data_IF_758358506911
#
_entry.id   IF_758358506911
#
_cell.length_a   1.000
_cell.length_b   1.000
_cell.length_c   1.000
_cell.angle_alpha   90.00
_cell.angle_beta   90.00
_cell.angle_gamma   90.00
#
_symmetry.space_group_name_H-M   'P 1'
#
loop_
_entity.id
_entity.type
_entity.pdbx_description
1 polymer ?
#
# COMPACT_ATOMS: atom_id res chain seq x y z
N UNK A 1 44.78 12.59 12.84
CA UNK A 1 43.85 12.92 14.49
C UNK A 1 42.03 13.02 14.36
N UNK A 2 41.43 14.06 13.76
CA UNK A 2 40.49 14.06 13.69
C UNK A 2 39.75 13.05 12.72
N UNK A 3 40.13 12.94 11.51
CA UNK A 3 39.67 12.21 10.73
C UNK A 3 39.94 10.99 11.24
N UNK A 4 40.80 10.53 11.88
CA UNK A 4 41.09 8.88 12.23
C UNK A 4 40.61 8.93 13.50
N UNK A 5 39.65 9.99 14.16
CA UNK A 5 38.92 9.64 15.07
C UNK A 5 37.20 9.58 14.39
N UNK A 6 37.41 10.47 13.46
CA UNK A 6 35.99 10.18 12.97
C UNK A 6 35.67 8.90 11.90
N UNK A 7 36.66 8.54 11.36
CA UNK A 7 36.83 7.17 10.90
C UNK A 7 36.71 5.81 11.97
N UNK A 8 37.07 5.93 13.32
CA UNK A 8 37.18 5.08 14.26
C UNK A 8 35.37 4.69 14.50
N UNK A 9 34.72 6.01 15.10
CA UNK A 9 33.74 6.32 15.24
C UNK A 9 32.57 5.63 13.86
N UNK A 10 33.14 5.61 12.73
CA UNK A 10 32.34 5.30 11.83
C UNK A 10 32.70 3.64 11.61
N UNK A 11 33.53 3.26 12.28
CA UNK A 11 33.74 1.47 11.95
C UNK A 11 33.29 1.11 13.33
N UNK A 12 32.92 2.17 14.48
CA UNK A 12 32.18 1.51 15.34
C UNK A 12 30.84 0.87 15.48
N UNK A 13 30.61 2.47 14.72
CA UNK A 13 28.58 2.17 14.38
C UNK A 13 28.50 1.59 13.53
N UNK A 14 29.28 1.24 12.41
CA UNK A 14 29.31 -0.05 11.44
C UNK A 14 29.11 -1.16 11.62
N UNK A 15 30.03 -1.63 12.95
CA UNK A 15 29.86 -2.47 13.37
C UNK A 15 28.64 -3.19 14.04
N UNK A 16 27.95 -2.25 14.45
CA UNK A 16 26.91 -2.19 15.14
C UNK A 16 25.59 -2.19 14.42
N UNK A 17 25.97 -1.38 13.10
CA UNK A 17 24.93 -1.60 11.97
C UNK A 17 24.08 -2.80 11.23
N UNK A 18 23.17 -3.30 11.73
CA UNK A 18 21.92 -4.26 10.66
C UNK A 18 21.38 -3.60 9.76
N UNK A 19 22.15 -4.21 8.38
CA UNK A 19 20.97 -4.06 7.26
C UNK A 19 20.14 -5.32 6.87
N UNK A 20 18.80 -4.83 6.59
CA UNK A 20 17.74 -5.30 6.67
C UNK A 20 17.17 -5.48 5.46
N UNK A 21 16.62 -6.16 4.61
CA UNK A 21 16.81 -6.30 3.13
C UNK A 21 15.54 -6.81 2.90
N UNK A 22 14.06 -5.81 2.60
CA UNK A 22 12.54 -6.39 2.83
C UNK A 22 12.63 -6.85 1.05
N UNK A 23 12.03 -7.59 0.82
CA UNK A 23 11.66 -8.60 -0.49
C UNK A 23 10.17 -9.12 -0.44
N UNK A 24 9.68 -9.55 -1.74
CA UNK A 24 8.82 -9.70 -1.84
C UNK A 24 8.11 -9.13 -3.06
N UNK A 25 7.01 -9.70 -3.60
CA UNK A 25 5.98 -9.38 -5.07
C UNK A 25 5.53 -8.22 -4.25
N UNK A 26 4.65 -7.51 -5.48
CA UNK A 26 4.03 -6.22 -5.06
C UNK A 26 2.75 -6.41 -4.19
N UNK A 27 2.60 -5.22 -3.19
CA UNK A 27 1.30 -5.49 -2.77
C UNK A 27 1.82 -6.10 -1.33
N UNK A 28 3.07 -7.22 -0.98
CA UNK A 28 3.08 -8.42 -0.22
C UNK A 28 2.86 -7.56 1.20
N UNK A 29 3.18 -6.48 0.95
CA UNK A 29 2.97 -5.85 2.81
C UNK A 29 4.52 -5.13 3.25
N UNK A 30 5.34 -5.03 2.20
CA UNK A 30 6.49 -4.56 2.47
C UNK A 30 6.57 -3.69 3.38
N UNK A 31 6.11 -2.29 2.77
CA UNK A 31 5.73 -0.95 3.54
C UNK A 31 5.16 -0.57 4.20
N UNK A 32 3.87 -1.71 4.66
CA UNK A 32 3.72 -1.37 5.68
C UNK A 32 4.32 -2.37 7.01
N UNK A 33 5.18 -3.36 7.27
CA UNK A 33 6.20 -3.58 8.11
C UNK A 33 7.06 -2.04 7.85
N UNK A 34 7.65 -1.43 7.09
CA UNK A 34 8.24 -0.39 7.25
C UNK A 34 7.52 1.00 7.94
N UNK A 35 6.11 0.72 7.64
CA UNK A 35 5.65 1.95 8.90
C UNK A 35 5.10 1.59 9.94
N UNK A 36 5.08 0.34 10.40
CA UNK A 36 5.11 -0.50 11.65
C UNK A 36 6.11 -0.10 12.50
N UNK A 37 7.29 -0.37 11.48
CA UNK A 37 8.23 0.14 12.11
C UNK A 37 8.38 1.65 12.62
N UNK A 38 8.27 2.60 12.40
CA UNK A 38 8.34 3.66 12.12
C UNK A 38 7.43 4.00 13.74
N UNK A 39 6.01 4.01 13.50
CA UNK A 39 5.22 3.64 14.66
C UNK A 39 5.97 2.95 16.11
N UNK A 40 6.28 1.64 15.86
CA UNK A 40 7.32 1.38 17.54
C UNK A 40 8.39 1.50 17.85
N UNK A 41 9.61 2.31 17.24
CA UNK A 41 10.79 2.55 16.92
C UNK A 41 10.80 4.21 16.81
N UNK A 42 10.02 4.87 16.12
CA UNK A 42 10.93 6.47 15.90
C UNK A 42 9.34 7.34 16.16
N UNK A 43 8.84 7.35 17.58
CA UNK A 43 7.45 8.18 18.08
C UNK A 43 6.48 8.08 17.01
N UNK A 44 6.36 7.64 16.20
CA UNK A 44 4.93 7.64 15.40
C UNK A 44 5.30 8.06 14.25
N UNK A 45 3.81 8.70 14.07
CA UNK A 45 3.78 9.45 12.75
C UNK A 45 3.38 11.35 13.64
N UNK A 46 4.38 12.37 13.03
CA UNK A 46 3.95 13.70 13.43
C UNK A 46 2.65 14.02 13.15
N UNK A 47 1.81 15.10 13.55
CA UNK A 47 0.94 15.73 12.42
C UNK A 47 0.94 16.54 11.69
N UNK A 48 2.41 16.37 11.29
CA UNK A 48 2.50 17.01 9.56
C UNK A 48 2.37 15.50 9.00
N UNK A 49 3.18 14.64 9.27
CA UNK A 49 3.10 13.85 8.31
C UNK A 49 1.64 12.95 8.06
N UNK A 50 0.96 12.96 9.14
CA UNK A 50 -0.41 12.17 9.10
C UNK A 50 -1.33 13.29 8.48
N UNK A 51 -1.52 14.41 8.26
CA UNK A 51 -1.79 15.24 7.31
C UNK A 51 -1.51 15.16 6.32
N UNK A 52 -0.23 14.26 5.72
CA UNK A 52 0.42 14.46 3.99
C UNK A 52 -0.66 13.06 3.56
N UNK A 53 -0.99 12.23 4.94
CA UNK A 53 -1.98 11.35 4.41
C UNK A 53 -2.88 11.25 3.95
N UNK A 54 -3.97 12.38 4.15
CA UNK A 54 -5.41 12.64 4.28
C UNK A 54 -5.21 12.38 1.86
N UNK A 55 -4.68 13.12 1.23
CA UNK A 55 -4.74 12.99 -0.31
C UNK A 55 -4.51 11.60 -0.59
N UNK A 56 -3.69 10.90 0.23
CA UNK A 56 -3.46 9.86 -0.38
C UNK A 56 -4.72 8.86 -0.10
N UNK A 57 -5.59 8.63 1.02
CA UNK A 57 -6.76 7.78 1.55
C UNK A 57 -7.56 8.11 0.56
N UNK A 58 -7.88 9.83 0.25
CA UNK A 58 -8.97 10.13 -0.63
C UNK A 58 -8.79 9.84 -1.95
N UNK A 59 -7.29 9.65 -2.34
CA UNK A 59 -6.94 8.88 -3.82
C UNK A 59 -7.83 7.35 -3.59
N UNK A 60 -6.81 7.07 -2.75
CA UNK A 60 -7.41 4.93 -2.25
C UNK A 60 -8.93 4.86 -2.48
N UNK A 61 -9.73 5.97 -1.46
CA UNK A 61 -10.57 5.65 -1.51
C UNK A 61 -11.72 6.16 -2.67
N UNK A 62 -11.61 6.64 -3.54
CA UNK A 62 -12.08 7.42 -4.71
C UNK A 62 -11.53 6.21 -6.00
N UNK A 63 -10.29 5.41 -6.02
CA UNK A 63 -9.79 4.80 -6.73
C UNK A 63 -10.81 3.01 -6.02
N UNK A 64 -10.78 2.77 -5.21
CA UNK A 64 -11.56 1.71 -4.60
C UNK A 64 -12.60 1.98 -5.17
N UNK A 65 -14.11 2.60 -4.97
CA UNK A 65 -14.81 2.84 -5.91
C UNK A 65 -14.97 2.02 -7.09
N UNK A 66 -14.51 3.25 -7.91
CA UNK A 66 -14.37 3.07 -9.01
C UNK A 66 -13.96 1.83 -9.98
N UNK A 67 -13.01 1.12 -9.64
CA UNK A 67 -12.57 -0.15 -9.50
C UNK A 67 -13.45 -1.15 -9.41
N UNK A 68 -14.99 -1.12 -8.54
CA UNK A 68 -15.92 -1.87 -8.14
C UNK A 68 -16.89 -1.91 -9.12
N UNK A 69 -16.95 0.06 -9.31
CA UNK A 69 -18.00 -0.04 -10.98
C UNK A 69 -18.06 -0.42 -12.02
N UNK A 70 -16.34 -0.06 -12.07
CA UNK A 70 -15.99 -0.93 -13.22
C UNK A 70 -16.52 -2.40 -13.47
N UNK A 71 -15.80 -3.28 -12.13
CA UNK A 71 -15.59 -4.61 -12.03
C UNK A 71 -17.38 -5.19 -12.38
N UNK A 72 -18.35 -4.30 -11.78
CA UNK A 72 -20.07 -4.47 -12.20
C UNK A 72 -19.97 -4.60 -13.32
N UNK A 73 -19.76 -3.66 -14.10
CA UNK A 73 -19.30 -4.01 -15.72
C UNK A 73 -19.31 -5.31 -16.53
N UNK A 74 -17.94 -5.67 -16.30
CA UNK A 74 -17.30 -6.77 -16.49
C UNK A 74 -17.82 -7.83 -16.14
N UNK A 75 -18.66 -7.60 -14.54
CA UNK A 75 -19.24 -8.97 -13.99
C UNK A 75 -20.63 -9.25 -14.23
N UNK A 76 -21.38 -8.32 -15.03
CA UNK A 76 -22.43 -8.04 -15.48
C UNK A 76 -23.69 -8.56 -13.92
N UNK A 77 -23.34 -7.27 -13.10
CA UNK A 77 -24.15 -6.94 -11.73
C UNK A 77 -24.27 -6.13 -11.78
N UNK A 78 -26.12 -6.23 -11.80
CA UNK A 78 -27.10 -5.14 -12.17
C UNK A 78 -27.14 -4.30 -10.30
N UNK A 79 -26.94 -3.01 -10.60
CA UNK A 79 -27.50 -2.15 -9.76
C UNK A 79 -28.93 -2.55 -8.74
N UNK A 80 -28.52 -2.17 -7.38
CA UNK A 80 -29.78 -2.59 -6.27
C UNK A 80 -30.79 -1.79 -6.66
N UNK A 81 -30.52 -0.06 -7.19
CA UNK A 81 -32.16 0.39 -7.51
C UNK A 81 -31.24 1.70 -8.76
N UNK A 82 -32.58 1.57 -9.28
CA UNK A 82 -31.94 2.54 -11.20
C UNK A 82 -30.99 4.01 -10.94
N UNK A 83 -31.34 4.72 -9.33
CA UNK A 83 -30.87 6.23 -9.59
C UNK A 83 -29.06 6.08 -8.93
N UNK A 84 -28.77 4.46 -8.67
CA UNK A 84 -27.12 3.83 -8.73
C UNK A 84 -26.74 4.06 -9.85
N UNK A 85 -27.12 3.34 -10.76
CA UNK A 85 -26.51 3.57 -12.21
C UNK A 85 -26.31 5.41 -12.54
N UNK A 86 -27.02 6.32 -12.11
CA UNK A 86 -26.78 7.69 -12.60
C UNK A 86 -25.66 8.24 -11.66
N UNK A 87 -25.60 8.01 -10.21
CA UNK A 87 -24.99 8.17 -9.28
C UNK A 87 -23.35 7.18 -9.72
N UNK A 88 -23.35 6.01 -10.43
CA UNK A 88 -22.09 5.75 -11.04
C UNK A 88 -21.49 6.46 -12.12
N UNK A 89 -22.05 6.69 -12.77
CA UNK A 89 -22.34 7.74 -14.19
C UNK A 89 -21.39 9.11 -13.59
N UNK A 90 -22.08 9.77 -12.67
CA UNK A 90 -21.60 11.14 -12.02
C UNK A 90 -20.44 10.96 -10.96
N UNK A 91 -20.10 9.59 -10.48
CA UNK A 91 -18.67 9.58 -9.68
C UNK A 91 -17.86 9.05 -11.34
N UNK A 92 -18.00 8.48 -12.60
CA UNK A 92 -16.91 8.79 -12.84
C UNK A 92 -16.61 9.60 -13.82
N UNK A 93 -17.38 10.72 -13.90
CA UNK A 93 -17.11 12.01 -14.35
C UNK A 93 -16.55 13.04 -13.78
N UNK A 94 -17.13 13.22 -12.02
CA UNK A 94 -16.30 13.87 -11.52
C UNK A 94 -15.08 13.59 -10.83
N UNK A 95 -14.60 11.96 -10.80
CA UNK A 95 -13.08 11.62 -10.86
C UNK A 95 -12.27 12.11 -11.53
N UNK A 96 -12.76 12.45 -13.29
CA UNK A 96 -11.33 13.12 -14.05
C UNK A 96 -11.68 14.58 -13.82
N UNK A 97 -12.27 15.24 -13.23
CA UNK A 97 -12.66 16.58 -13.26
C UNK A 97 -12.35 17.40 -11.74
N UNK A 98 -12.48 16.26 -10.75
CA UNK A 98 -11.77 17.02 -9.10
C UNK A 98 -10.32 17.09 -9.35
N UNK A 99 -9.85 17.93 -8.30
CA UNK A 99 -8.18 17.74 -7.59
C UNK A 99 -8.29 16.67 -7.30
N UNK A 100 -6.98 15.71 -7.74
CA UNK A 100 -6.45 14.89 -7.14
C UNK A 100 -6.40 14.86 -6.17
N UNK A 101 -6.38 13.57 -4.74
CA UNK A 101 -6.60 14.08 -3.19
C UNK A 101 -7.76 14.35 -2.57
N UNK A 102 -8.55 14.84 -3.61
CA UNK A 102 -9.72 16.08 -2.86
C UNK A 102 -10.69 14.98 -2.56
N UNK A 103 -11.95 15.55 -1.36
CA UNK A 103 -13.22 14.53 -1.43
C UNK A 103 -14.43 15.55 -1.25
N UNK A 104 -14.59 16.27 -2.46
CA UNK A 104 -15.53 17.38 -2.40
C UNK A 104 -17.14 16.43 -1.35
N UNK A 105 -17.78 17.32 -1.17
CA UNK A 105 -18.96 17.01 -0.39
C UNK A 105 -20.19 16.16 -1.35
N UNK A 106 -19.98 16.70 -2.78
CA UNK A 106 -21.40 15.79 -3.68
C UNK A 106 -20.33 14.74 -3.86
N UNK A 107 -18.82 14.54 -4.40
CA UNK A 107 -18.24 12.93 -4.27
C UNK A 107 -18.43 12.41 -3.22
N UNK A 108 -18.23 12.79 -1.88
CA UNK A 108 -18.72 11.89 -1.13
C UNK A 108 -19.91 11.22 -0.88
N UNK A 109 -21.23 12.24 -0.81
CA UNK A 109 -22.21 11.49 -1.20
C UNK A 109 -22.36 11.03 -1.71
N UNK A 110 -22.27 10.91 -2.77
CA UNK A 110 -22.09 9.50 -4.35
C UNK A 110 -21.86 8.30 -3.76
N UNK A 111 -20.07 8.27 -3.36
CA UNK A 111 -19.69 6.93 -2.80
C UNK A 111 -20.20 6.67 -2.18
N UNK A 112 -21.24 7.54 -0.96
CA UNK A 112 -21.90 6.85 0.26
C UNK A 112 -23.22 6.02 -0.37
N UNK A 113 -23.87 6.99 -1.22
CA UNK A 113 -24.94 6.09 -2.14
C UNK A 113 -24.73 4.70 -2.59
N UNK A 114 -23.62 4.75 -3.43
CA UNK A 114 -23.17 3.83 -3.93
C UNK A 114 -22.59 2.80 -2.69
N UNK A 115 -21.96 2.83 -2.06
CA UNK A 115 -21.31 1.64 -0.85
C UNK A 115 -22.55 1.17 -0.04
N UNK A 116 -23.76 1.87 -0.59
CA UNK A 116 -25.03 0.93 0.32
C UNK A 116 -25.66 0.50 -0.55
N UNK A 117 -25.31 0.64 -1.82
CA UNK A 117 -25.82 -0.62 -2.75
C UNK A 117 -25.77 -2.15 -3.06
N UNK A 118 -27.03 -2.79 -2.80
CA UNK A 118 -26.96 -4.26 -2.65
C UNK A 118 -25.95 -5.07 -4.47
N UNK A 119 -25.54 -4.08 -5.31
CA UNK A 119 -25.01 -4.33 -6.63
C UNK A 119 -23.61 -4.49 -6.52
N UNK A 120 -23.24 -3.20 -6.14
CA UNK A 120 -21.93 -2.77 -5.22
C UNK A 120 -21.31 -3.81 -4.39
N UNK A 121 -22.40 -4.25 -3.19
CA UNK A 121 -22.05 -4.93 -1.73
C UNK A 121 -21.49 -6.43 -2.82
N UNK A 122 -22.28 -7.01 -3.56
CA UNK A 122 -22.16 -8.27 -4.19
C UNK A 122 -21.00 -8.59 -5.05
N UNK A 123 -20.81 -7.34 -6.08
CA UNK A 123 -19.38 -6.91 -6.78
C UNK A 123 -18.20 -6.93 -5.66
N UNK A 124 -18.22 -6.62 -4.38
CA UNK A 124 -17.08 -6.36 -3.42
C UNK A 124 -17.14 -7.71 -3.29
N UNK A 125 -17.83 -8.27 -2.75
CA UNK A 125 -17.93 -9.87 -2.44
C UNK A 125 -17.10 -10.69 -3.33
N UNK A 126 -16.76 -10.09 -4.57
CA UNK A 126 -16.35 -11.15 -5.57
C UNK A 126 -15.12 -10.34 -5.78
N UNK A 127 -14.16 -9.48 -5.09
CA UNK A 127 -13.47 -8.49 -4.91
C UNK A 127 -12.23 -9.36 -5.57
N UNK A 128 -12.09 -10.94 -5.66
CA UNK A 128 -10.84 -11.44 -6.21
C UNK A 128 -10.76 -11.82 -7.48
N UNK A 129 -11.98 -11.76 -8.44
CA UNK A 129 -11.87 -11.18 -9.50
C UNK A 129 -11.59 -10.61 -10.61
N UNK A 130 -11.16 -8.76 -9.76
CA UNK A 130 -10.50 -7.88 -10.23
C UNK A 130 -9.51 -7.43 -9.32
N UNK A 131 -9.03 -6.36 -9.70
CA UNK A 131 -8.10 -5.62 -8.94
C UNK A 131 -8.50 -4.69 -8.48
N UNK A 132 -8.52 -5.10 -6.65
CA UNK A 132 -9.05 -4.27 -5.84
C UNK A 132 -7.90 -4.11 -4.49
N UNK A 133 -8.17 -2.92 -3.93
CA UNK A 133 -7.25 -2.72 -2.66
C UNK A 133 -7.58 -3.34 -1.65
N UNK A 134 -6.93 -4.03 -1.17
CA UNK A 134 -7.71 -4.90 0.29
C UNK A 134 -7.72 -3.74 1.20
N UNK A 135 -7.33 -2.32 1.64
CA UNK A 135 -7.93 -1.75 2.52
C UNK A 135 -9.25 -0.88 1.81
N UNK A 136 -9.72 -1.53 0.66
CA UNK A 136 -10.98 -1.06 -0.11
C UNK A 136 -12.43 -0.95 0.79
N UNK A 137 -12.76 -2.25 1.48
CA UNK A 137 -13.89 -2.41 2.57
C UNK A 137 -13.55 -1.13 4.05
N UNK A 138 -12.05 -1.00 4.51
CA UNK A 138 -12.10 -0.16 5.85
C UNK A 138 -12.38 1.47 5.60
N UNK A 139 -12.05 1.91 3.96
CA UNK A 139 -12.10 3.24 4.15
C UNK A 139 -13.55 3.35 3.55
N UNK A 140 -13.99 2.38 2.65
CA UNK A 140 -15.72 2.82 2.48
C UNK A 140 -16.50 2.62 3.42
N UNK A 141 -16.18 1.95 4.50
CA UNK A 141 -16.98 1.47 5.51
C UNK A 141 -17.10 2.78 6.54
N UNK A 142 -16.15 3.55 6.57
CA UNK A 142 -15.53 4.76 7.59
C UNK A 142 -15.45 6.26 7.24
N UNK A 143 -16.31 6.10 5.69
CA UNK A 143 -16.07 7.29 4.81
C UNK A 143 -16.51 9.03 5.49
N UNK A 144 -17.40 8.08 6.08
CA UNK A 144 -18.16 9.34 7.30
C UNK A 144 -17.32 9.70 8.28
N UNK A 145 -16.40 8.73 8.92
CA UNK A 145 -15.48 9.61 9.94
C UNK A 145 -14.05 10.35 8.97
N UNK A 146 -13.89 9.89 7.99
CA UNK A 146 -12.66 10.66 6.86
C UNK A 146 -13.17 12.00 6.56
N UNK A 147 -14.28 12.01 5.83
CA UNK A 147 -15.15 13.18 5.00
C UNK A 147 -15.33 14.35 6.44
N UNK A 148 -14.99 14.39 7.48
CA UNK A 148 -15.40 14.98 9.14
C UNK A 148 -14.29 16.36 8.45
N UNK A 149 -14.84 17.25 9.01
CA UNK A 149 -14.02 18.68 9.15
C UNK A 149 -13.05 18.59 10.22
N UNK A 150 -11.75 18.67 9.90
CA UNK A 150 -10.85 18.62 10.93
C UNK A 150 -10.21 17.16 10.98
N UNK A 151 -10.50 16.53 10.24
CA UNK A 151 -9.94 14.91 10.36
C UNK A 151 -8.67 14.92 10.29
N UNK A 152 -7.99 13.72 10.62
CA UNK A 152 -6.64 13.58 10.85
C UNK A 152 -6.77 11.80 10.86
N UNK A 153 -5.60 11.79 9.87
CA UNK A 153 -5.68 10.41 9.71
C UNK A 153 -4.89 9.75 10.96
N UNK A 154 -6.00 8.69 11.68
CA UNK A 154 -4.78 7.74 12.70
C UNK A 154 -3.94 6.78 11.89
N UNK A 155 -3.32 6.29 12.91
CA UNK A 155 -2.09 5.32 12.28
C UNK A 155 -2.26 3.89 11.64
N UNK A 156 -3.63 3.71 11.92
CA UNK A 156 -4.32 2.33 11.38
C UNK A 156 -4.86 3.17 9.64
N UNK A 157 -5.30 4.30 9.75
CA UNK A 157 -5.57 4.95 8.71
C UNK A 157 -4.18 4.68 7.59
N UNK A 158 -3.10 5.59 7.98
CA UNK A 158 -1.55 5.63 7.50
C UNK A 158 -0.90 4.20 7.18
N UNK A 159 -1.37 2.81 8.14
CA UNK A 159 -1.05 1.82 8.00
C UNK A 159 -1.66 0.78 6.78
N UNK A 160 -2.96 1.50 6.84
CA UNK A 160 -3.75 0.99 5.08
C UNK A 160 -3.75 1.54 4.20
N UNK A 161 -3.10 3.02 4.32
CA UNK A 161 -2.89 3.69 2.66
C UNK A 161 -1.96 2.91 1.96
N UNK A 162 -2.13 2.48 0.81
CA UNK A 162 -1.32 2.35 -0.17
C UNK A 162 -0.99 3.11 -1.02
N UNK A 163 0.28 3.09 -0.77
CA UNK A 163 1.34 3.74 -2.30
C UNK A 163 2.27 2.87 -2.93
N UNK A 164 2.24 3.11 -3.75
CA UNK A 164 2.97 2.25 -4.88
C UNK A 164 4.84 2.72 -4.81
N UNK A 165 5.49 1.77 -4.02
CA UNK A 165 6.77 2.10 -3.93
C UNK A 165 7.46 1.98 -4.90
N UNK A 166 8.39 2.60 -5.63
CA UNK A 166 9.35 2.72 -6.36
C UNK A 166 10.34 3.12 -5.71
N UNK A 167 11.94 2.29 -6.77
CA UNK A 167 12.88 2.48 -6.35
C UNK A 167 13.23 1.78 -5.34
N UNK A 168 14.01 2.41 -3.87
CA UNK A 168 14.57 1.90 -2.56
C UNK A 168 13.95 3.17 -2.10
N UNK A 169 13.73 2.41 -0.76
CA UNK A 169 13.97 3.28 0.15
C UNK A 169 14.31 2.88 1.53
N UNK A 170 15.12 3.90 2.23
CA UNK A 170 15.73 3.43 3.44
C UNK A 170 15.19 3.82 4.74
N UNK A 171 14.93 2.94 5.37
CA UNK A 171 14.70 3.95 6.88
C UNK A 171 15.49 3.50 8.08
N UNK A 172 15.90 4.06 8.87
CA UNK A 172 16.88 3.76 9.89
C UNK A 172 15.87 4.11 11.53
N UNK A 173 16.68 3.48 12.54
CA UNK A 173 16.30 3.14 13.66
C UNK A 173 16.94 2.05 14.80
N UNK A 174 16.50 2.76 15.94
CA UNK A 174 17.55 1.81 16.81
C UNK A 174 16.56 1.17 17.55
N UNK A 175 17.07 -0.03 18.23
CA UNK A 175 16.63 -0.77 19.14
C UNK A 175 17.47 -1.44 19.84
N UNK A 176 17.62 -1.27 20.51
CA UNK A 176 19.01 -1.68 22.29
C UNK A 176 20.47 -0.62 21.83
N UNK A 177 21.20 -1.47 21.41
CA UNK A 177 22.54 -0.74 21.07
C UNK A 177 23.07 -0.82 19.39
N UNK A 178 22.00 -1.37 18.52
CA UNK A 178 21.83 -2.39 17.56
C UNK A 178 20.94 -0.84 16.61
N UNK A 179 22.23 -0.39 15.54
CA UNK A 179 21.40 0.47 14.41
C UNK A 179 20.88 -0.22 13.54
N UNK A 180 19.65 -0.32 12.87
CA UNK A 180 18.81 -0.47 12.25
C UNK A 180 18.75 -0.01 10.47
N UNK A 181 19.53 -0.24 9.78
CA UNK A 181 18.92 0.04 8.15
C UNK A 181 17.83 -0.89 7.75
N UNK A 182 17.42 -0.57 7.35
CA UNK A 182 15.90 -1.16 6.52
C UNK A 182 15.65 -0.67 5.70
N UNK A 183 16.11 -2.03 3.93
CA UNK A 183 15.70 -1.40 2.85
C UNK A 183 14.42 -1.80 2.38
N UNK A 184 12.96 -1.01 1.85
CA UNK A 184 12.21 -1.36 1.21
C UNK A 184 12.60 -1.09 -0.14
N UNK A 185 11.74 -2.13 -0.87
CA UNK A 185 12.04 -1.90 -2.54
C UNK A 185 10.53 -2.15 -3.36
N UNK A 186 10.53 -1.61 -4.01
CA UNK A 186 9.83 -1.86 -5.83
C UNK A 186 9.01 -3.93 -5.29
N UNK A 187 7.94 -3.99 -5.28
CA UNK A 187 7.82 -5.26 -5.30
C UNK A 187 7.90 -6.21 -6.63
N UNK A 188 7.20 -5.06 -7.40
CA UNK A 188 6.77 -5.27 -8.77
C UNK A 188 7.72 -5.42 -10.12
N UNK A 189 7.50 -6.59 -10.97
CA UNK A 189 8.47 -6.76 -11.70
C UNK A 189 9.43 -5.72 -12.91
N UNK A 190 8.76 -4.68 -13.07
CA UNK A 190 9.86 -3.57 -13.22
C UNK A 190 11.14 -3.23 -12.12
N UNK A 191 10.48 -3.39 -11.42
CA UNK A 191 11.25 -2.68 -9.66
C UNK A 191 12.51 -3.75 -9.51
N UNK A 192 12.52 -4.62 -9.95
CA UNK A 192 13.26 -6.12 -9.61
C UNK A 192 14.20 -5.56 -9.77
N UNK A 193 14.54 -5.06 -10.98
CA UNK A 193 16.01 -4.58 -11.24
C UNK A 193 16.98 -3.83 -10.94
N UNK A 194 16.80 -2.95 -9.95
CA UNK A 194 17.16 -2.47 -8.78
C UNK A 194 17.36 -2.81 -7.35
N UNK A 195 16.57 -4.33 -7.17
CA UNK A 195 17.17 -4.85 -5.86
C UNK A 195 18.63 -5.22 -5.59
N UNK A 196 19.53 -5.68 -6.86
CA UNK A 196 20.59 -5.62 -6.50
C UNK A 196 21.54 -4.53 -6.41
N UNK A 197 21.10 -3.26 -6.03
CA UNK A 197 21.86 -2.09 -5.55
C UNK A 197 21.91 -2.30 -4.17
N UNK A 198 20.86 -3.14 -3.22
CA UNK A 198 20.65 -3.15 -2.40
C UNK A 198 21.11 -4.68 -1.41
N UNK A 199 21.47 -5.79 -2.37
CA UNK A 199 22.16 -6.34 -1.80
C UNK A 199 23.45 -6.53 -0.94
N UNK A 200 24.26 -5.56 -1.16
CA UNK A 200 25.80 -5.46 -1.06
C UNK A 200 25.83 -5.57 0.89
N UNK A 201 26.37 -6.48 1.19
CA UNK A 201 26.21 -6.54 2.84
C UNK A 201 25.38 -5.99 4.03
N UNK A 202 24.17 -7.05 3.04
CA UNK A 202 22.93 -7.25 3.91
C UNK A 202 22.81 -8.35 4.93
N UNK A 203 22.69 -7.71 6.31
CA UNK A 203 22.65 -8.72 7.45
C UNK A 203 21.86 -10.15 7.01
N UNK A 204 20.59 -9.33 6.91
CA UNK A 204 19.36 -9.97 7.06
C UNK A 204 18.20 -9.87 5.79
N UNK A 205 18.04 -10.56 5.36
CA UNK A 205 16.57 -10.68 4.13
C UNK A 205 15.32 -11.17 4.84
N UNK A 206 14.05 -10.43 4.84
CA UNK A 206 13.09 -10.41 5.07
C UNK A 206 12.08 -10.64 4.27
N UNK A 207 11.67 -11.59 3.56
CA UNK A 207 10.98 -12.33 2.63
C UNK A 207 9.14 -12.43 3.05
N UNK A 208 8.46 -11.66 2.23
CA UNK A 208 7.25 -11.22 2.46
C UNK A 208 6.06 -11.34 1.80
N UNK A 209 5.18 -12.46 2.17
CA UNK A 209 4.36 -12.79 1.37
C UNK A 209 2.84 -12.55 1.63
N UNK A 210 1.60 -12.55 0.93
CA UNK A 210 0.43 -12.17 1.33
C UNK A 210 -0.10 -13.35 0.99
N UNK A 211 -0.65 -14.35 2.22
CA UNK A 211 -1.09 -15.74 1.92
C UNK A 211 -2.98 -15.17 1.46
N UNK A 212 -3.48 -14.56 1.42
CA UNK A 212 -4.60 -14.14 1.15
C UNK A 212 -4.83 -13.87 -0.57
N UNK A 213 -3.87 -13.61 -0.94
CA UNK A 213 -3.63 -13.84 -2.39
C UNK A 213 -3.99 -14.98 -3.29
N UNK A 214 -3.67 -15.66 -2.60
CA UNK A 214 -4.10 -17.08 -3.30
C UNK A 214 -5.18 -17.77 -4.48
N UNK A 215 -6.74 -16.73 -4.64
CA UNK A 215 -6.74 -16.84 -5.37
C UNK A 215 -6.90 -15.30 -5.83
N UNK A 216 -6.30 -14.80 -6.28
CA UNK A 216 -6.07 -13.50 -7.10
C UNK A 216 -4.84 -13.88 -8.35
N UNK A 217 -5.03 -13.04 -9.07
CA UNK A 217 -3.96 -12.56 -10.34
C UNK A 217 -2.96 -11.54 -10.39
N UNK A 218 -1.76 -11.45 -10.70
CA UNK A 218 -0.67 -10.19 -10.39
C UNK A 218 -1.57 -8.66 -11.45
N UNK A 219 -1.44 -7.69 -10.83
CA UNK A 219 -1.92 -6.51 -11.67
C UNK A 219 -1.01 -6.72 -13.41
N UNK A 220 0.64 -6.97 -13.08
CA UNK A 220 0.94 -6.87 -14.22
C UNK A 220 1.21 -7.65 -15.16
N UNK A 221 -0.11 -9.05 -15.00
CA UNK A 221 -0.26 -10.18 -15.45
C UNK A 221 -1.17 -11.01 -14.69
N UNK A 222 -2.50 -11.26 -16.04
CA UNK A 222 -3.66 -12.00 -15.38
C UNK A 222 -3.88 -13.33 -15.33
N UNK A 223 -2.86 -14.06 -16.23
CA UNK A 223 -2.54 -15.36 -16.53
C UNK A 223 -1.95 -16.00 -15.28
N UNK A 224 -0.73 -15.17 -14.21
CA UNK A 224 -0.23 -15.36 -13.12
C UNK A 224 -0.90 -14.99 -11.83
N UNK A 225 -1.28 -16.25 -11.16
CA UNK A 225 -1.38 -15.93 -9.55
C UNK A 225 -0.31 -15.76 -8.43
N UNK A 226 -1.04 -14.96 -7.93
CA UNK A 226 0.07 -13.79 -7.33
C UNK A 226 0.95 -14.81 -5.89
N UNK A 227 0.12 -16.28 -5.63
CA UNK A 227 0.97 -17.02 -4.69
C UNK A 227 1.76 -17.65 -5.25
N UNK A 228 1.93 -18.48 -6.81
CA UNK A 228 2.69 -18.95 -7.51
C UNK A 228 3.93 -18.29 -7.74
N UNK A 229 3.54 -16.37 -7.87
CA UNK A 229 4.86 -15.40 -8.76
C UNK A 229 5.46 -15.72 -7.27
N UNK A 230 4.80 -15.24 -6.32
CA UNK A 230 5.73 -15.06 -4.46
C UNK A 230 6.69 -16.59 -4.40
N UNK A 231 5.71 -18.00 -4.67
CA UNK A 231 6.69 -18.67 -4.45
C UNK A 231 8.00 -18.95 -5.75
N UNK A 232 7.80 -18.37 -6.69
CA UNK A 232 8.79 -18.40 -7.86
C UNK A 232 9.81 -17.64 -7.39
N UNK A 233 9.44 -16.56 -6.75
CA UNK A 233 10.41 -15.49 -6.02
C UNK A 233 10.76 -15.49 -5.23
N UNK A 234 10.18 -16.24 -3.99
CA UNK A 234 10.96 -17.08 -2.96
C UNK A 234 12.57 -18.01 -3.40
N UNK A 235 11.81 -18.48 -4.39
CA UNK A 235 12.95 -19.52 -4.59
C UNK A 235 13.94 -19.38 -5.54
N UNK A 236 14.05 -18.06 -6.14
CA UNK A 236 14.92 -17.59 -7.19
C UNK A 236 15.84 -16.71 -6.22
N UNK A 237 15.60 -16.01 -4.95
CA UNK A 237 16.20 -15.32 -4.00
C UNK A 237 16.81 -16.51 -3.50
N UNK A 238 16.72 -17.86 -2.77
CA UNK A 238 16.87 -18.47 -2.01
C UNK A 238 17.87 -19.59 -3.06
N UNK A 239 18.21 -19.49 -4.19
CA UNK A 239 18.89 -20.23 -5.38
C UNK A 239 20.08 -19.10 -5.67
N UNK A 240 19.40 -18.00 -6.27
CA UNK A 240 20.57 -17.41 -6.01
C UNK A 240 22.01 -17.54 -5.68
N UNK A 241 22.72 -17.53 -7.03
CA UNK A 241 24.50 -17.85 -6.30
C UNK A 241 25.17 -16.77 -6.85
#
# INVERSE_FOLDING_TARGET
>A
RELEKKLKEDADKDARTVKLLLLGAGESGKSTIVKQMKIIHKDGYSLEECLEFITIIYSNTLQSIMAIVKAMTTLSIGYGHADQQDDARKLMHLADTIEEGTMPKELSDIILRLWKDSGIQACFDRASEYQLNDSAGYYLNDLERLIQPGYVPTEQDVLRSRVKTTGIIETQFSFKDLHFRMFDVGGQRSERKKWIHCFEGVTCIIFIAALSAYDMVLVEDDEVNRMHESLHLFNSICNHR
#
